data_IF_392235804250
#
_entry.id   IF_392235804250
#
_cell.length_a   1.000
_cell.length_b   1.000
_cell.length_c   1.000
_cell.angle_alpha   90.00
_cell.angle_beta   90.00
_cell.angle_gamma   90.00
#
_symmetry.space_group_name_H-M   'P 1'
#
loop_
_entity.id
_entity.type
_entity.pdbx_description
1 polymer ?
#
# COMPACT_ATOMS: atom_id res chain seq x y z
N UNK A 1 12.56 5.29 31.36
CA UNK A 1 12.16 5.77 30.25
C UNK A 1 11.80 5.07 29.24
N UNK A 2 10.92 4.44 29.15
CA UNK A 2 10.57 3.75 27.77
C UNK A 2 10.30 3.80 26.73
N UNK A 3 11.47 3.86 25.77
CA UNK A 3 11.24 4.03 24.26
C UNK A 3 9.68 3.19 23.96
N UNK A 4 8.52 4.25 23.77
CA UNK A 4 7.63 3.55 22.64
C UNK A 4 8.41 2.87 21.76
N UNK A 5 8.10 1.67 21.86
CA UNK A 5 8.55 1.23 20.86
C UNK A 5 7.67 1.35 19.86
N UNK A 6 8.27 2.17 18.69
CA UNK A 6 6.93 2.61 17.51
C UNK A 6 6.79 1.43 16.53
N UNK A 7 5.65 0.85 16.56
CA UNK A 7 5.14 0.05 15.47
C UNK A 7 5.07 0.40 14.27
N UNK A 8 6.22 0.25 13.44
CA UNK A 8 5.55 0.62 12.12
C UNK A 8 4.58 -0.49 11.11
N UNK A 9 4.06 -1.66 12.03
CA UNK A 9 3.27 -2.82 11.43
C UNK A 9 1.98 -1.90 11.27
N UNK A 10 1.26 -2.62 10.41
CA UNK A 10 -0.23 -1.98 9.96
C UNK A 10 -1.03 -2.70 11.63
N UNK A 11 -1.89 -1.30 11.65
CA UNK A 11 -2.80 -1.93 12.61
C UNK A 11 -4.29 -2.98 12.23
N UNK A 12 -4.77 -3.32 13.25
CA UNK A 12 -5.67 -4.74 12.79
C UNK A 12 -6.87 -4.62 13.91
N UNK A 13 -8.24 -4.01 13.15
CA UNK A 13 -9.19 -3.74 13.71
C UNK A 13 -10.19 -5.12 13.11
N UNK A 14 -9.69 -5.97 14.06
CA UNK A 14 -10.93 -7.14 14.13
C UNK A 14 -12.11 -7.05 13.83
N UNK A 15 -12.83 -6.13 14.40
CA UNK A 15 -14.49 -5.79 14.26
C UNK A 15 -14.77 -5.83 12.68
N UNK A 16 -14.16 -4.92 11.89
CA UNK A 16 -13.87 -4.90 10.69
C UNK A 16 -13.78 -5.79 9.87
N UNK A 17 -13.07 -7.27 10.24
CA UNK A 17 -13.34 -8.11 9.74
C UNK A 17 -13.93 -9.13 8.61
N UNK A 18 -14.22 -8.92 7.81
CA UNK A 18 -15.41 -9.91 6.97
C UNK A 18 -15.29 -11.29 7.78
N UNK A 19 -14.60 -11.99 8.14
CA UNK A 19 -14.70 -13.65 8.60
C UNK A 19 -15.27 -13.71 10.16
N UNK A 20 -15.68 -12.18 10.85
CA UNK A 20 -16.51 -12.05 11.79
C UNK A 20 -18.29 -11.75 11.84
N UNK A 21 -18.16 -11.79 10.11
CA UNK A 21 -19.91 -11.87 9.36
C UNK A 21 -20.20 -13.48 9.13
N UNK A 22 -21.19 -13.83 9.96
CA UNK A 22 -21.65 -15.79 9.44
C UNK A 22 -22.20 -15.33 8.09
N UNK A 23 -22.14 -15.03 7.59
CA UNK A 23 -23.05 -14.77 6.23
C UNK A 23 -22.45 -14.53 5.28
N UNK A 24 -21.24 -14.11 5.33
CA UNK A 24 -19.94 -14.01 4.33
C UNK A 24 -19.48 -15.39 4.19
N UNK A 25 -18.81 -15.04 2.91
CA UNK A 25 -17.40 -15.91 2.70
C UNK A 25 -16.09 -15.80 3.07
N UNK A 26 -15.86 -17.09 3.75
CA UNK A 26 -14.55 -17.03 4.36
C UNK A 26 -13.13 -15.74 3.45
N UNK A 27 -12.59 -15.12 4.16
CA UNK A 27 -11.61 -14.03 3.54
C UNK A 27 -10.71 -14.22 3.92
N UNK A 28 -9.50 -14.71 3.39
CA UNK A 28 -8.06 -15.01 3.15
C UNK A 28 -6.93 -14.16 2.61
N UNK A 29 -7.68 -13.18 2.04
CA UNK A 29 -6.67 -12.01 1.56
C UNK A 29 -5.48 -11.52 1.97
N UNK A 30 -5.30 -11.59 3.71
CA UNK A 30 -3.78 -10.75 3.98
C UNK A 30 -3.48 -11.72 4.40
N UNK A 31 -3.98 -12.90 4.46
CA UNK A 31 -2.23 -14.33 4.53
C UNK A 31 -2.33 -14.88 3.36
N UNK A 32 -2.98 -14.58 2.21
CA UNK A 32 -2.64 -15.26 1.30
C UNK A 32 -1.66 -14.31 0.08
N UNK A 33 -1.75 -12.65 0.40
CA UNK A 33 -1.10 -11.63 -0.63
C UNK A 33 0.54 -11.69 0.73
N UNK A 34 0.73 -11.79 1.70
CA UNK A 34 1.56 -12.05 2.42
C UNK A 34 2.85 -12.51 1.72
N UNK A 35 3.81 -12.49 1.42
CA UNK A 35 4.95 -13.29 1.38
C UNK A 35 5.49 -14.16 2.79
N UNK A 36 5.06 -13.44 3.70
CA UNK A 36 5.13 -14.70 4.91
C UNK A 36 3.99 -14.63 5.67
N UNK A 37 3.04 -15.09 4.90
CA UNK A 37 1.20 -14.93 5.59
C UNK A 37 1.35 -16.30 6.59
N UNK A 38 1.98 -17.31 6.16
CA UNK A 38 2.11 -18.52 7.18
C UNK A 38 2.77 -18.47 8.65
N UNK A 39 4.04 -17.55 8.17
CA UNK A 39 4.54 -17.53 9.47
C UNK A 39 3.83 -16.11 10.46
N UNK A 40 3.52 -15.14 9.90
CA UNK A 40 2.68 -13.50 10.48
C UNK A 40 1.51 -14.14 11.43
N UNK A 41 0.64 -14.90 9.69
CA UNK A 41 -0.63 -15.28 10.12
C UNK A 41 -1.20 -16.69 10.83
N UNK A 42 -1.42 -17.24 11.96
CA UNK A 42 -2.24 -18.03 12.36
C UNK A 42 -3.39 -18.35 11.78
N UNK A 43 -4.90 -17.55 11.56
CA UNK A 43 -5.79 -17.35 10.56
C UNK A 43 -5.84 -16.19 9.91
N UNK A 44 -6.57 -15.55 9.09
CA UNK A 44 -6.82 -14.48 8.40
C UNK A 44 -6.91 -13.43 9.65
N UNK A 45 -6.38 -12.26 9.22
CA UNK A 45 -6.76 -11.36 10.76
C UNK A 45 -6.36 -11.50 12.11
N UNK A 46 -5.37 -12.79 12.57
CA UNK A 46 -5.18 -13.12 13.51
C UNK A 46 -3.26 -13.39 13.24
N UNK A 47 -2.87 -12.19 14.17
CA UNK A 47 -1.24 -12.00 14.09
C UNK A 47 -0.61 -13.47 15.03
N UNK A 48 0.04 -14.35 14.54
CA UNK A 48 0.89 -14.67 15.35
C UNK A 48 2.22 -14.25 15.77
N UNK A 49 2.91 -13.74 14.65
CA UNK A 49 4.19 -12.81 15.30
C UNK A 49 4.57 -11.85 14.14
N UNK A 50 4.88 -11.25 14.23
CA UNK A 50 5.27 -10.07 13.47
C UNK A 50 6.71 -10.00 12.91
N UNK A 51 6.98 -10.45 13.78
CA UNK A 51 9.17 -10.79 13.27
C UNK A 51 9.36 -11.01 12.14
N UNK A 52 8.95 -11.99 11.04
CA UNK A 52 8.86 -11.74 9.89
C UNK A 52 8.39 -10.54 8.77
N UNK A 53 7.30 -9.18 9.17
CA UNK A 53 6.81 -8.62 8.86
C UNK A 53 8.07 -8.19 8.27
N UNK A 54 8.31 -7.37 6.78
CA UNK A 54 9.16 -6.52 5.93
C UNK A 54 8.02 -5.18 5.95
N UNK A 55 7.25 -4.84 6.41
CA UNK A 55 6.44 -3.51 6.55
C UNK A 55 5.98 -3.22 4.86
N UNK A 56 5.76 -4.09 4.21
CA UNK A 56 5.34 -4.08 2.56
C UNK A 56 4.43 -3.36 2.43
N UNK A 57 3.07 -3.45 2.90
CA UNK A 57 1.60 -3.07 3.00
C UNK A 57 0.93 -3.50 1.84
N UNK A 58 1.05 -5.27 1.27
CA UNK A 58 0.55 -5.71 0.71
C UNK A 58 -0.78 -6.21 1.28
N UNK A 59 -0.90 -6.41 2.85
CA UNK A 59 -2.62 -6.88 3.12
C UNK A 59 -3.05 -5.53 3.76
N UNK A 60 -2.71 -4.75 3.75
CA UNK A 60 -3.56 -3.16 4.05
C UNK A 60 -4.17 -2.85 3.01
N UNK A 61 -3.16 -2.71 1.40
CA UNK A 61 -4.00 -2.30 0.75
C UNK A 61 -4.92 -3.72 -0.35
N UNK A 62 -4.41 -4.75 -0.08
CA UNK A 62 -5.51 -5.79 -0.18
C UNK A 62 -6.70 -5.84 0.63
N UNK A 63 -6.82 -5.39 1.84
CA UNK A 63 -8.10 -5.31 2.68
C UNK A 63 -9.21 -4.98 2.54
N UNK A 64 -10.25 -5.65 1.62
CA UNK A 64 -11.28 -4.41 0.96
C UNK A 64 -12.26 -4.15 2.37
N UNK A 65 -12.10 -4.77 3.68
CA UNK A 65 -13.09 -4.28 4.55
C UNK A 65 -12.35 -3.16 5.52
N UNK A 66 -11.12 -2.87 5.29
CA UNK A 66 -10.38 -1.96 5.89
C UNK A 66 -10.06 -2.02 7.42
N UNK A 67 -10.24 -3.50 7.43
CA UNK A 67 -9.91 -4.20 9.04
C UNK A 67 -8.42 -4.23 9.41
N UNK A 68 -7.15 -4.06 8.23
CA UNK A 68 -6.29 -3.61 7.98
C UNK A 68 -5.95 -2.17 7.78
N UNK A 69 -4.79 -1.59 8.35
CA UNK A 69 -4.62 -0.45 8.16
C UNK A 69 -3.17 0.01 8.55
N UNK A 70 -2.85 1.10 7.85
CA UNK A 70 -1.53 1.42 7.94
C UNK A 70 -1.24 2.21 9.32
N UNK A 71 -0.08 2.00 9.98
CA UNK A 71 0.38 2.73 11.42
C UNK A 71 -0.01 3.86 11.52
N UNK A 72 -0.65 4.37 12.69
CA UNK A 72 -0.60 6.26 12.33
C UNK A 72 0.80 7.10 12.15
N UNK A 73 1.74 6.17 12.16
CA UNK A 73 2.70 7.39 11.89
C UNK A 73 2.97 6.93 10.27
N UNK A 74 2.44 5.84 9.79
CA UNK A 74 2.38 5.54 8.13
C UNK A 74 1.44 7.14 7.47
N UNK A 75 0.39 6.93 8.14
CA UNK A 75 -0.87 7.92 7.65
C UNK A 75 0.09 9.40 7.79
N UNK A 76 0.57 9.83 9.02
CA UNK A 76 0.74 10.97 8.92
C UNK A 76 2.28 11.40 7.87
N UNK A 77 2.93 10.51 7.69
CA UNK A 77 4.25 10.72 6.49
C UNK A 77 3.48 10.82 5.29
N UNK A 78 1.95 10.36 4.91
CA UNK A 78 1.49 10.22 3.77
C UNK A 78 0.56 11.70 3.55
N UNK A 79 0.20 12.34 4.85
CA UNK A 79 -0.45 13.48 4.90
C UNK A 79 0.51 14.70 4.98
N UNK A 80 1.30 14.43 5.38
CA UNK A 80 2.93 15.49 5.45
C UNK A 80 3.27 15.34 3.51
N UNK A 81 3.31 14.49 3.26
CA UNK A 81 3.60 14.62 1.85
C UNK A 81 2.83 15.09 1.12
N UNK A 82 1.07 15.05 1.12
CA UNK A 82 0.61 15.91 0.93
C UNK A 82 0.00 17.15 0.53
N UNK A 83 0.78 17.72 1.38
CA UNK A 83 0.54 19.03 1.78
C UNK A 83 2.01 19.73 1.66
N UNK A 84 2.71 19.14 1.05
CA UNK A 84 4.29 20.03 0.33
C UNK A 84 3.54 21.06 -0.86
N UNK A 85 4.37 21.86 -0.85
CA UNK A 85 3.92 22.67 -2.20
C UNK A 85 3.94 22.55 -3.46
N UNK A 86 4.77 21.57 -3.58
CA UNK A 86 4.70 20.55 -4.85
C UNK A 86 3.65 20.35 -5.46
N UNK A 87 3.42 20.47 -6.98
CA UNK A 87 2.55 20.18 -7.51
C UNK A 87 1.99 18.65 -8.19
N UNK A 88 3.62 18.34 -8.02
CA UNK A 88 3.57 16.56 -7.95
C UNK A 88 4.27 16.30 -7.21
N UNK A 89 3.81 14.73 -6.83
CA UNK A 89 4.26 13.98 -5.31
C UNK A 89 4.91 12.69 -6.43
N UNK A 90 6.11 12.43 -5.76
CA UNK A 90 6.70 11.14 -6.64
C UNK A 90 6.62 10.33 -5.48
N UNK A 91 6.19 9.09 -5.38
CA UNK A 91 5.63 7.97 -4.97
C UNK A 91 6.99 6.79 -5.05
N UNK A 92 7.87 6.04 -4.29
CA UNK A 92 8.53 5.15 -5.15
C UNK A 92 8.44 4.31 -3.91
N UNK A 93 9.43 2.81 -3.74
CA UNK A 93 9.89 2.28 -2.68
C UNK A 93 10.98 2.43 -2.17
N UNK A 94 11.75 1.87 -1.06
CA UNK A 94 13.18 1.74 -0.43
C UNK A 94 14.05 1.46 -1.87
N UNK A 95 13.64 0.61 -2.57
CA UNK A 95 14.42 -0.01 -3.65
C UNK A 95 14.98 1.00 -4.76
N UNK A 96 14.30 2.12 -4.78
CA UNK A 96 14.55 3.08 -5.19
C UNK A 96 15.32 3.91 -5.62
N UNK A 97 16.63 4.12 -6.75
CA UNK A 97 17.47 5.13 -7.07
C UNK A 97 16.86 6.77 -6.83
N UNK A 98 16.04 7.22 -7.06
CA UNK A 98 15.14 8.44 -7.31
C UNK A 98 14.96 8.48 -5.91
N UNK A 99 14.85 10.03 -6.39
CA UNK A 99 14.46 10.92 -4.31
C UNK A 99 12.74 10.98 -5.26
N UNK A 100 12.25 10.31 -4.50
CA UNK A 100 10.80 10.36 -4.37
C UNK A 100 10.03 10.91 -3.16
N UNK A 101 9.04 11.57 -3.37
CA UNK A 101 8.66 12.47 -2.03
C UNK A 101 8.08 11.60 -1.02
N UNK A 102 6.98 10.91 -1.28
CA UNK A 102 6.52 9.34 -0.73
C UNK A 102 7.58 8.29 -0.97
N UNK A 103 8.52 7.74 0.18
CA UNK A 103 9.35 6.53 0.16
C UNK A 103 8.48 5.39 0.79
N UNK A 104 8.22 3.96 0.31
CA UNK A 104 7.07 2.99 1.41
C UNK A 104 8.28 1.83 0.90
N UNK A 105 8.35 0.93 1.76
CA UNK A 105 8.76 -0.76 1.43
C UNK A 105 8.19 -1.01 0.55
N UNK A 106 7.34 -0.96 0.26
CA UNK A 106 6.48 -1.22 -1.26
C UNK A 106 5.90 -0.27 -1.66
N UNK A 107 5.82 0.33 -3.00
CA UNK A 107 4.54 1.04 -3.57
C UNK A 107 3.28 0.71 -3.63
N UNK A 108 2.97 -1.25 -3.41
CA UNK A 108 1.91 -1.49 -3.47
C UNK A 108 1.16 -1.26 -1.92
N UNK A 109 1.61 -0.66 -1.08
CA UNK A 109 1.75 -0.23 0.06
C UNK A 109 0.36 0.66 0.23
N UNK A 110 0.62 1.52 -0.88
CA UNK A 110 -0.65 2.29 -0.86
C UNK A 110 -1.68 1.69 -1.41
N UNK A 111 -3.21 1.53 -0.81
CA UNK A 111 -4.56 1.45 -1.66
C UNK A 111 -5.26 2.28 -2.74
N UNK A 112 -5.80 2.57 -3.21
CA UNK A 112 -6.48 2.88 -4.02
C UNK A 112 -7.22 4.18 -3.50
N UNK A 113 -7.83 4.30 -2.41
CA UNK A 113 -8.65 5.11 -1.73
C UNK A 113 -7.04 6.77 -0.77
N UNK A 114 -5.99 5.78 -0.69
CA UNK A 114 -5.00 6.60 -0.39
C UNK A 114 -4.33 7.58 -1.54
N UNK A 115 -4.14 6.74 -2.83
CA UNK A 115 -3.49 7.26 -4.26
C UNK A 115 -4.44 8.33 -4.56
N UNK A 116 -6.08 7.98 -4.21
CA UNK A 116 -7.01 8.95 -4.70
C UNK A 116 -6.87 10.07 -4.10
N UNK A 117 -6.66 10.28 -2.79
CA UNK A 117 -7.01 10.81 -1.84
C UNK A 117 -5.72 12.28 -2.53
N UNK A 118 -4.43 11.31 -2.32
CA UNK A 118 -3.18 12.06 -2.65
C UNK A 118 -3.49 13.17 -3.44
N UNK A 119 -4.16 12.59 -5.23
CA UNK A 119 -4.39 12.69 -6.26
C UNK A 119 -5.16 13.68 -6.61
N UNK A 120 -5.90 14.12 -5.78
CA UNK A 120 -7.20 15.38 -5.43
C UNK A 120 -7.08 16.62 -5.82
N UNK A 121 -5.55 16.50 -5.67
CA UNK A 121 -4.76 18.78 -5.07
C UNK A 121 -3.49 18.76 -5.88
N UNK A 122 -3.41 17.07 -6.42
CA UNK A 122 -1.34 16.86 -7.03
C UNK A 122 -1.84 15.91 -8.24
N UNK A 123 -0.78 16.18 -8.92
CA UNK A 123 0.06 14.85 -9.91
C UNK A 123 0.74 13.88 -8.94
N UNK A 124 0.30 12.47 -9.37
CA UNK A 124 1.08 11.72 -8.88
C UNK A 124 2.04 10.58 -10.10
N UNK A 125 3.36 10.65 -9.63
CA UNK A 125 3.84 9.74 -10.31
C UNK A 125 4.46 8.79 -9.26
N UNK A 126 4.18 7.66 -9.97
CA UNK A 126 4.42 6.04 -9.22
C UNK A 126 5.81 5.84 -9.73
N UNK A 127 6.90 5.62 -8.90
CA UNK A 127 8.04 5.12 -9.50
C UNK A 127 8.74 3.46 -9.93
N UNK A 128 8.47 3.22 -10.73
CA UNK A 128 8.53 1.56 -11.00
C UNK A 128 9.96 0.81 -11.56
N UNK A 129 10.33 2.06 -11.14
CA UNK A 129 12.31 1.60 -11.83
C UNK A 129 12.47 0.11 -11.17
N UNK A 130 12.12 0.21 -9.58
CA UNK A 130 12.48 -1.12 -9.57
C UNK A 130 11.78 -2.22 -9.48
N UNK A 131 10.28 -2.47 -9.70
CA UNK A 131 9.58 -3.21 -10.10
C UNK A 131 9.83 -4.50 -11.20
N UNK A 132 10.23 -3.77 -11.84
CA UNK A 132 11.16 -4.88 -13.06
C UNK A 132 12.05 -6.23 -12.65
N UNK A 133 12.60 -5.44 -11.96
CA UNK A 133 13.42 -6.64 -11.11
C UNK A 133 13.42 -7.08 -9.59
N UNK A 134 12.36 -7.17 -9.03
CA UNK A 134 11.48 -7.02 -7.87
C UNK A 134 11.41 -8.69 -7.94
N UNK A 135 11.49 -9.27 -7.05
CA UNK A 135 10.92 -10.56 -6.09
C UNK A 135 9.59 -10.97 -6.02
N UNK A 136 9.29 -9.32 -5.50
CA UNK A 136 7.76 -9.88 -5.21
C UNK A 136 6.93 -10.01 -6.14
N UNK A 137 6.57 -10.96 -6.83
CA UNK A 137 5.30 -10.99 -7.75
C UNK A 137 4.61 -10.58 -7.43
N UNK A 138 3.81 -10.89 -6.27
CA UNK A 138 2.19 -10.41 -5.65
C UNK A 138 2.29 -9.00 -5.39
N UNK A 139 3.18 -7.55 -5.63
CA UNK A 139 2.88 -6.77 -5.88
C UNK A 139 2.86 -5.81 -7.42
N UNK A 140 3.39 -6.90 -8.09
CA UNK A 140 2.61 -6.34 -9.54
C UNK A 140 1.13 -6.88 -9.76
N UNK A 141 0.99 -7.68 -9.05
CA UNK A 141 -0.75 -7.80 -9.36
C UNK A 141 -1.70 -6.85 -8.66
N UNK A 142 -1.36 -6.66 -7.39
CA UNK A 142 -2.08 -5.77 -6.44
C UNK A 142 -2.02 -4.44 -6.71
N UNK A 143 -0.86 -3.88 -7.43
CA UNK A 143 -0.84 -2.82 -8.24
C UNK A 143 -1.81 -2.65 -9.42
N UNK A 144 -1.53 -3.62 -9.98
CA UNK A 144 -2.90 -3.38 -11.22
C UNK A 144 -4.13 -3.42 -10.58
N UNK A 145 -4.64 -4.15 -9.52
CA UNK A 145 -5.73 -4.01 -8.92
C UNK A 145 -6.18 -2.31 -8.70
N UNK A 146 -5.20 -1.87 -8.19
CA UNK A 146 -5.14 -0.81 -7.69
C UNK A 146 -5.57 0.50 -8.92
N UNK A 147 -4.71 0.23 -9.46
CA UNK A 147 -4.67 1.23 -10.59
C UNK A 147 -5.80 1.03 -11.43
N UNK A 148 -5.90 -0.31 -11.94
CA UNK A 148 -7.41 0.05 -12.39
C UNK A 148 -9.04 0.21 -11.37
N UNK A 149 -9.03 0.25 -10.10
CA UNK A 149 -9.98 1.03 -9.43
C UNK A 149 -9.70 2.27 -9.81
N UNK A 150 -8.65 3.04 -9.43
CA UNK A 150 -8.36 4.90 -9.76
C UNK A 150 -8.47 5.03 -11.50
N UNK A 151 -8.32 3.94 -12.43
CA UNK A 151 -10.01 4.22 -13.62
C UNK A 151 -10.82 4.25 -13.41
N UNK A 152 -11.52 3.17 -12.51
CA UNK A 152 -12.92 2.96 -12.54
C UNK A 152 -13.27 4.38 -11.88
N UNK A 153 -12.79 4.95 -10.98
CA UNK A 153 -13.31 5.98 -9.93
C UNK A 153 -12.94 7.38 -10.65
N UNK A 154 -12.00 7.85 -11.20
CA UNK A 154 -11.79 9.07 -11.88
C UNK A 154 -12.22 8.81 -13.51
N UNK A 155 -12.20 7.36 -14.10
CA UNK A 155 -12.42 7.74 -15.61
C UNK A 155 -10.93 8.17 -15.99
N UNK A 156 -11.04 7.34 -17.49
CA UNK A 156 -9.40 7.05 -18.09
C UNK A 156 -8.66 8.50 -18.06
N UNK A 157 -9.53 9.66 -18.74
CA UNK A 157 -8.70 11.27 -19.00
C UNK A 157 -8.09 11.61 -17.90
N UNK A 158 -9.35 11.55 -16.57
CA UNK A 158 -8.62 12.19 -15.14
C UNK A 158 -7.82 11.69 -14.79
N UNK A 159 -7.65 10.08 -14.87
CA UNK A 159 -6.60 8.93 -14.75
C UNK A 159 -5.38 9.71 -15.14
N UNK A 160 -4.84 10.04 -16.21
CA UNK A 160 -4.02 9.88 -17.53
C UNK A 160 -3.93 11.36 -16.93
N UNK A 161 -4.50 12.69 -17.00
CA UNK A 161 -3.96 13.54 -16.14
C UNK A 161 -3.55 13.72 -14.59
N UNK A 162 -3.64 12.94 -14.04
CA UNK A 162 -3.51 12.93 -12.92
C UNK A 162 -2.04 11.89 -11.82
N UNK A 163 -2.15 11.09 -13.23
CA UNK A 163 -1.33 10.03 -12.40
C UNK A 163 -0.19 9.68 -13.57
N UNK A 164 1.04 9.07 -13.72
CA UNK A 164 1.93 9.13 -14.50
C UNK A 164 2.74 7.85 -13.93
N UNK A 165 3.29 6.52 -14.96
CA UNK A 165 4.17 5.73 -14.51
C UNK A 165 5.60 5.75 -14.40
N UNK A 166 6.70 6.07 -13.77
CA UNK A 166 7.87 6.42 -14.24
C UNK A 166 8.86 4.44 -14.70
N UNK A 167 8.83 4.27 -15.38
CA UNK A 167 9.68 2.89 -15.63
C UNK A 167 11.12 3.23 -15.94
N UNK A 168 12.49 2.54 -15.74
CA UNK A 168 13.53 2.56 -16.65
C UNK A 168 13.31 2.79 -18.02
N UNK A 169 14.17 4.19 -18.53
CA UNK A 169 14.43 4.36 -19.94
C UNK A 169 15.23 2.90 -20.03
N UNK A 170 14.86 2.17 -20.92
CA UNK A 170 15.82 1.33 -21.43
C UNK A 170 17.18 2.17 -22.84
N UNK A 171 17.54 2.50 -21.90
CA UNK A 171 18.56 2.51 -22.91
C UNK A 171 18.78 1.85 -24.30
#
# INVERSE_FOLDING_TARGET
MDALMKTTHPEINRRQCWNLHPHRKPCTTCKDICPYGEEIFTRPNLVKDWDPCTDCGLCVSACRSGCIAPSPEQVQRDTAAADTDNDTIWIGCEKSTRKNTVVRSCICALSWEALAYLALNKKIVLDLTPCGQCENDLCAEQLRRELTRLVDFFGQPMFEARFSLAYEEKE
#
